data_IF_938284770856
#
_entry.id   IF_938284770856
#
_cell.length_a   1.000
_cell.length_b   1.000
_cell.length_c   1.000
_cell.angle_alpha   90.00
_cell.angle_beta   90.00
_cell.angle_gamma   90.00
#
_symmetry.space_group_name_H-M   'P 1'
#
loop_
_entity.id
_entity.type
_entity.pdbx_description
1 polymer ?
#
# COMPACT_ATOMS: atom_id res chain seq x y z
N UNK A 1 20.32 -32.80 71.31
CA UNK A 1 20.04 -33.33 70.39
C UNK A 1 20.03 -34.95 69.92
N UNK A 2 18.46 -34.81 69.56
CA UNK A 2 18.85 -35.30 68.04
C UNK A 2 18.68 -36.81 67.97
N UNK A 3 18.04 -37.64 69.01
CA UNK A 3 17.68 -39.18 68.60
C UNK A 3 16.92 -39.58 67.76
N UNK A 4 16.22 -38.55 68.06
CA UNK A 4 14.73 -38.75 66.93
C UNK A 4 14.94 -38.35 65.51
N UNK A 5 15.81 -37.45 65.38
CA UNK A 5 16.34 -36.81 64.07
C UNK A 5 17.19 -37.43 63.60
N UNK A 6 18.56 -38.17 64.01
CA UNK A 6 18.93 -39.39 63.80
C UNK A 6 18.75 -40.37 63.02
N UNK A 7 17.74 -41.00 63.53
CA UNK A 7 16.60 -42.06 63.48
C UNK A 7 16.10 -41.54 61.83
N UNK A 8 15.37 -40.78 61.70
CA UNK A 8 14.37 -39.94 60.70
C UNK A 8 15.78 -39.46 59.54
N UNK A 9 16.82 -39.15 59.80
CA UNK A 9 17.65 -38.93 58.80
C UNK A 9 18.65 -40.10 58.53
N UNK A 10 18.73 -41.44 59.08
CA UNK A 10 18.72 -42.74 58.87
C UNK A 10 17.71 -43.45 58.05
N UNK A 11 16.41 -43.35 58.55
CA UNK A 11 15.39 -43.78 57.67
C UNK A 11 14.73 -43.03 56.25
N UNK A 12 15.41 -41.84 56.32
CA UNK A 12 15.19 -40.97 54.85
C UNK A 12 16.32 -41.66 54.12
N UNK A 13 17.70 -41.47 54.44
CA UNK A 13 18.61 -42.06 53.32
C UNK A 13 18.60 -43.59 52.88
N UNK A 14 18.16 -44.45 54.11
CA UNK A 14 17.86 -45.85 53.48
C UNK A 14 16.57 -46.05 52.73
N UNK A 15 15.74 -44.94 52.53
CA UNK A 15 14.74 -44.55 52.11
C UNK A 15 14.90 -44.27 50.58
N UNK A 16 16.58 -43.26 50.19
CA UNK A 16 16.08 -42.79 49.38
C UNK A 16 17.28 -43.96 48.54
N UNK A 17 18.48 -44.14 49.57
CA UNK A 17 18.84 -45.40 48.29
C UNK A 17 18.04 -46.68 47.96
N UNK A 18 17.70 -47.24 48.74
CA UNK A 18 16.54 -48.05 47.74
C UNK A 18 15.42 -47.64 47.00
N UNK A 19 15.03 -46.32 46.66
CA UNK A 19 14.44 -45.68 45.88
C UNK A 19 15.33 -45.98 44.30
N UNK A 20 16.83 -45.52 44.80
CA UNK A 20 17.37 -45.57 44.00
C UNK A 20 17.72 -47.08 43.01
N UNK A 21 18.13 -47.85 43.85
CA UNK A 21 17.94 -48.99 43.43
C UNK A 21 17.34 -49.78 42.73
N UNK A 22 16.18 -49.60 43.40
CA UNK A 22 14.53 -50.05 42.68
C UNK A 22 14.64 -48.91 41.40
N UNK A 23 15.30 -47.98 41.25
CA UNK A 23 14.89 -47.02 39.89
C UNK A 23 16.22 -47.82 39.07
N UNK A 24 17.19 -48.52 39.32
CA UNK A 24 18.12 -48.92 38.55
C UNK A 24 17.84 -49.96 38.15
N UNK A 25 17.34 -51.13 39.06
CA UNK A 25 16.48 -52.53 38.79
C UNK A 25 15.33 -52.21 37.65
N UNK A 26 14.57 -51.19 37.61
CA UNK A 26 13.70 -51.04 36.43
C UNK A 26 13.89 -50.58 35.68
N UNK A 27 15.22 -49.58 35.76
CA UNK A 27 15.47 -48.94 34.07
C UNK A 27 16.25 -50.51 33.49
N UNK A 28 16.89 -50.97 34.31
CA UNK A 28 17.57 -52.00 33.80
C UNK A 28 16.52 -53.49 33.23
N UNK A 29 15.75 -53.50 33.53
CA UNK A 29 14.65 -54.52 32.88
C UNK A 29 13.88 -53.87 32.77
N UNK A 30 13.15 -52.87 32.60
CA UNK A 30 11.56 -52.78 31.93
C UNK A 30 11.88 -51.26 31.44
N UNK A 31 13.05 -50.70 32.05
CA UNK A 31 13.52 -48.92 31.56
C UNK A 31 13.50 -48.89 30.12
N UNK A 32 14.46 -49.50 29.37
CA UNK A 32 14.22 -49.50 27.59
C UNK A 32 12.77 -49.48 27.38
N UNK A 33 11.98 -50.03 27.12
CA UNK A 33 10.85 -50.51 26.59
C UNK A 33 10.02 -49.13 26.90
N UNK A 34 9.81 -48.76 28.50
CA UNK A 34 9.14 -47.29 28.88
C UNK A 34 9.92 -45.84 28.08
N UNK A 35 11.15 -45.96 28.61
CA UNK A 35 12.10 -44.75 27.45
C UNK A 35 11.79 -44.94 25.90
N UNK A 36 12.00 -45.76 25.56
CA UNK A 36 11.53 -46.14 24.06
C UNK A 36 9.90 -45.34 23.49
N UNK A 37 8.69 -45.98 24.29
CA UNK A 37 7.76 -45.71 24.35
C UNK A 37 7.35 -44.30 24.40
N UNK A 38 8.16 -43.62 25.70
CA UNK A 38 8.09 -42.06 25.66
C UNK A 38 9.11 -41.08 24.52
N UNK A 39 10.05 -41.44 23.76
CA UNK A 39 10.62 -40.99 23.00
C UNK A 39 9.98 -41.53 21.88
N UNK A 40 9.34 -42.33 21.53
CA UNK A 40 8.02 -42.26 20.54
C UNK A 40 7.07 -41.53 20.51
N UNK A 41 6.69 -41.08 21.75
CA UNK A 41 5.05 -40.03 21.82
C UNK A 41 5.90 -38.92 21.88
N UNK A 42 7.13 -38.35 22.31
CA UNK A 42 7.32 -37.46 21.97
C UNK A 42 7.93 -37.39 20.60
N UNK A 43 8.66 -38.02 19.87
CA UNK A 43 9.16 -38.11 18.03
C UNK A 43 7.58 -37.66 17.10
N UNK A 44 6.82 -38.57 17.49
CA UNK A 44 5.39 -38.12 17.20
C UNK A 44 4.86 -36.79 17.72
N UNK A 45 4.85 -36.52 18.65
CA UNK A 45 4.25 -34.77 18.85
C UNK A 45 5.13 -34.38 18.38
N UNK A 46 6.55 -34.05 18.28
CA UNK A 46 6.82 -32.94 17.33
C UNK A 46 7.33 -33.32 15.79
N UNK A 47 6.50 -34.25 15.49
CA UNK A 47 6.58 -34.57 13.46
C UNK A 47 4.82 -33.80 13.58
N UNK A 48 3.97 -34.09 14.56
CA UNK A 48 2.44 -33.34 14.55
C UNK A 48 3.00 -32.07 14.65
N UNK A 49 3.57 -31.15 15.69
CA UNK A 49 3.71 -29.62 15.70
C UNK A 49 4.67 -29.36 14.38
N UNK A 50 5.34 -29.93 13.97
CA UNK A 50 6.49 -29.57 12.87
C UNK A 50 5.07 -29.48 11.08
N UNK A 51 4.77 -30.38 11.22
CA UNK A 51 3.08 -30.34 10.08
C UNK A 51 2.32 -29.22 10.56
N UNK A 52 2.03 -28.52 11.47
CA UNK A 52 1.23 -27.39 12.01
C UNK A 52 1.83 -26.15 11.35
N UNK A 53 3.82 -25.96 11.89
CA UNK A 53 4.20 -25.19 11.44
C UNK A 53 4.62 -24.78 10.23
N UNK A 54 4.82 -26.22 9.59
CA UNK A 54 4.92 -26.04 8.39
C UNK A 54 3.91 -25.36 7.40
N UNK A 55 2.49 -25.56 7.57
CA UNK A 55 1.50 -25.02 7.65
C UNK A 55 1.39 -23.23 7.77
N UNK A 56 1.16 -23.04 8.56
CA UNK A 56 1.47 -21.66 9.50
C UNK A 56 2.69 -20.85 8.61
N UNK A 57 3.99 -21.65 8.17
CA UNK A 57 4.71 -20.56 7.97
C UNK A 57 4.57 -20.62 6.31
N UNK A 58 3.95 -21.16 5.93
CA UNK A 58 3.59 -21.66 4.50
C UNK A 58 2.60 -19.76 4.34
N UNK A 59 1.69 -20.18 4.75
CA UNK A 59 0.65 -18.87 4.86
C UNK A 59 1.86 -17.54 5.01
N UNK A 60 1.99 -16.95 6.43
CA UNK A 60 3.13 -16.43 6.23
C UNK A 60 3.34 -15.67 5.61
N UNK A 61 4.71 -16.71 4.78
CA UNK A 61 5.43 -16.40 3.29
C UNK A 61 4.04 -15.84 2.69
N UNK A 62 3.04 -16.32 2.02
CA UNK A 62 2.61 -16.00 1.25
C UNK A 62 1.56 -14.75 1.75
N UNK A 63 1.29 -14.37 2.70
CA UNK A 63 0.85 -13.24 3.38
C UNK A 63 1.75 -12.05 3.38
N UNK A 64 3.79 -12.29 3.63
CA UNK A 64 4.05 -11.09 2.81
C UNK A 64 4.23 -11.32 1.74
N UNK A 65 4.69 -12.46 1.28
CA UNK A 65 4.89 -11.69 -0.75
C UNK A 65 3.97 -11.36 -1.51
N UNK A 66 2.25 -11.12 -0.73
CA UNK A 66 1.38 -10.49 -1.04
C UNK A 66 1.36 -9.07 -0.60
N UNK A 67 1.97 -8.68 0.41
CA UNK A 67 2.34 -7.00 1.24
C UNK A 67 3.50 -6.44 0.16
N UNK A 68 4.34 -7.23 0.27
CA UNK A 68 5.84 -6.74 -0.30
C UNK A 68 5.23 -6.50 -2.13
N UNK A 69 4.09 -7.44 -2.88
CA UNK A 69 3.58 -7.04 -3.72
C UNK A 69 3.38 -5.88 -4.61
N UNK A 70 3.84 -4.39 -4.95
CA UNK A 70 3.39 -3.65 -5.17
C UNK A 70 3.09 -3.45 -6.81
N UNK A 71 3.19 -4.32 -7.71
CA UNK A 71 3.50 -4.59 -9.25
C UNK A 71 2.07 -5.45 -9.45
N UNK A 72 1.30 -4.96 -10.38
CA UNK A 72 -0.04 -6.01 -10.99
C UNK A 72 1.05 -7.37 -11.03
N UNK A 73 2.12 -7.59 -11.99
CA UNK A 73 2.43 -8.61 -12.53
C UNK A 73 2.65 -9.92 -11.41
N UNK A 74 3.62 -9.03 -10.35
CA UNK A 74 3.79 -9.66 -8.84
C UNK A 74 2.74 -10.47 -8.04
N UNK A 75 1.76 -9.05 -8.40
CA UNK A 75 0.22 -9.69 -7.62
C UNK A 75 -0.30 -10.95 -8.64
N UNK A 76 -0.18 -11.12 -9.83
CA UNK A 76 -0.52 -12.54 -10.77
C UNK A 76 0.23 -13.50 -9.89
N UNK A 77 1.45 -13.39 -9.58
CA UNK A 77 2.54 -14.37 -9.49
C UNK A 77 2.74 -15.12 -7.81
N UNK A 78 1.94 -14.08 -7.35
CA UNK A 78 1.31 -14.29 -5.91
C UNK A 78 0.35 -14.88 -6.06
N UNK A 79 -1.13 -14.92 -6.84
CA UNK A 79 -2.12 -15.19 -6.50
C UNK A 79 -1.99 -16.61 -7.41
N UNK A 80 -1.22 -16.96 -8.13
CA UNK A 80 -1.00 -18.49 -8.66
C UNK A 80 -0.14 -19.35 -7.56
N UNK A 81 0.87 -18.58 -7.22
CA UNK A 81 1.74 -19.32 -5.80
C UNK A 81 0.99 -19.80 -3.96
N UNK A 82 0.38 -19.00 -4.30
CA UNK A 82 -0.61 -18.98 -3.11
C UNK A 82 -2.41 -18.86 -3.40
N UNK A 83 -2.62 -19.88 -4.73
CA UNK A 83 -3.96 -19.84 -4.86
C UNK A 83 -4.75 -20.46 -4.01
N UNK A 84 -4.19 -21.40 -3.10
CA UNK A 84 -5.33 -22.07 -2.06
C UNK A 84 -5.12 -21.75 -1.03
N UNK A 85 -4.18 -20.56 -0.15
CA UNK A 85 -4.28 -20.00 1.23
C UNK A 85 -4.68 -19.57 1.04
N UNK A 86 -5.76 -19.27 1.60
CA UNK A 86 -7.27 -18.73 2.34
C UNK A 86 -7.70 -17.87 1.42
N UNK A 87 -8.09 -17.72 0.49
CA UNK A 87 -8.96 -16.59 -0.50
C UNK A 87 -7.47 -15.68 -0.35
N UNK A 88 -6.36 -15.51 -0.41
CA UNK A 88 -5.20 -14.59 -0.24
C UNK A 88 -4.93 -15.27 -2.05
N UNK A 89 -5.49 -15.65 -2.93
CA UNK A 89 -4.98 -15.96 -4.80
C UNK A 89 -5.87 -14.67 -5.05
N UNK A 90 -7.65 -14.62 -4.39
CA UNK A 90 -8.44 -14.10 -4.69
C UNK A 90 -8.69 -12.53 -4.48
N UNK A 91 -7.54 -12.49 -3.29
CA UNK A 91 -7.29 -10.71 -2.90
C UNK A 91 -6.25 -10.41 -4.17
N UNK A 92 -4.97 -11.32 -3.92
CA UNK A 92 -3.86 -10.90 -5.01
C UNK A 92 -4.58 -10.63 -6.39
N UNK A 93 -5.64 -11.19 -6.97
CA UNK A 93 -5.76 -10.98 -8.01
C UNK A 93 -6.77 -9.59 -8.37
N UNK A 94 -7.56 -9.58 -6.88
CA UNK A 94 -8.32 -8.29 -6.70
C UNK A 94 -7.25 -7.14 -6.89
N UNK A 95 -6.34 -7.13 -6.16
CA UNK A 95 -5.66 -6.20 -5.79
C UNK A 95 -5.10 -5.66 -7.46
N UNK A 96 -4.62 -6.51 -8.30
CA UNK A 96 -4.06 -6.27 -9.20
C UNK A 96 -4.69 -5.65 -10.23
N UNK A 97 -6.40 -6.55 -10.38
CA UNK A 97 -7.36 -5.71 -11.35
C UNK A 97 -7.60 -4.00 -10.75
N UNK A 98 -7.36 -4.02 -9.54
CA UNK A 98 -7.83 -2.32 -8.96
C UNK A 98 -6.79 -1.42 -9.85
N UNK A 99 -5.31 -1.95 -9.37
CA UNK A 99 -3.89 -1.47 -9.74
C UNK A 99 -4.23 -0.67 -11.09
N UNK A 100 -4.54 -1.92 -11.55
CA UNK A 100 -4.87 -1.98 -13.33
C UNK A 100 -5.90 -0.61 -13.62
N UNK A 101 -7.05 -0.81 -12.88
CA UNK A 101 -8.20 0.04 -13.03
C UNK A 101 -7.47 1.84 -12.45
N UNK A 102 -6.80 1.87 -11.48
CA UNK A 102 -6.30 2.91 -11.04
C UNK A 102 -5.29 3.48 -12.06
N UNK A 103 -4.46 3.09 -12.55
CA UNK A 103 -4.25 4.49 -13.70
C UNK A 103 -4.79 4.30 -14.89
N UNK A 104 -5.59 3.80 -15.41
CA UNK A 104 -7.24 4.36 -15.63
C UNK A 104 -7.62 5.71 -15.21
N UNK A 105 -7.70 5.61 -13.95
CA UNK A 105 -8.52 7.03 -13.26
C UNK A 105 -7.25 7.77 -13.01
N UNK A 106 -6.06 7.47 -12.80
CA UNK A 106 -5.53 8.76 -12.56
C UNK A 106 -4.20 9.42 -13.94
N UNK A 107 -4.68 8.52 -15.27
CA UNK A 107 -4.01 8.60 -16.19
C UNK A 107 -2.81 8.71 -16.53
N UNK A 108 -2.07 7.57 -15.42
CA UNK A 108 -0.77 7.64 -15.28
C UNK A 108 -0.59 6.16 -15.37
N UNK A 109 0.70 5.55 -16.40
CA UNK A 109 0.97 4.15 -15.78
C UNK A 109 1.12 3.55 -14.48
N UNK A 110 1.23 2.35 -14.48
CA UNK A 110 1.35 1.22 -13.48
C UNK A 110 2.61 1.80 -12.56
N UNK A 111 2.65 1.82 -11.72
CA UNK A 111 3.63 1.78 -10.88
C UNK A 111 4.21 3.63 -10.79
N UNK A 112 3.26 4.08 -11.85
CA UNK A 112 4.17 5.73 -11.59
C UNK A 112 3.55 6.84 -10.34
N UNK A 113 3.78 7.45 -9.67
CA UNK A 113 3.26 8.71 -8.74
C UNK A 113 2.90 9.86 -9.41
N UNK A 114 2.38 10.95 -8.76
CA UNK A 114 2.05 11.64 -9.42
C UNK A 114 2.76 12.60 -10.04
N UNK A 115 4.10 12.82 -9.54
CA UNK A 115 5.10 14.02 -9.24
C UNK A 115 5.96 13.63 -10.42
N UNK A 116 6.01 12.57 -10.75
CA UNK A 116 7.20 12.07 -11.64
C UNK A 116 6.36 10.91 -13.29
N UNK A 117 5.16 10.58 -12.86
CA UNK A 117 4.70 9.86 -13.31
C UNK A 117 4.97 9.99 -14.84
N UNK A 118 4.60 8.83 -15.84
CA UNK A 118 4.32 8.68 -16.80
C UNK A 118 2.66 9.00 -17.44
N UNK A 119 2.94 9.34 -18.40
CA UNK A 119 1.34 9.46 -19.03
C UNK A 119 1.04 8.40 -19.47
N UNK A 120 -0.26 7.59 -19.29
CA UNK A 120 -0.68 6.79 -19.85
C UNK A 120 -1.24 6.90 -21.51
N UNK A 121 -0.33 5.76 -21.96
CA UNK A 121 -1.07 5.74 -23.83
C UNK A 121 -2.08 5.31 -23.66
N UNK A 122 -2.70 5.67 -25.09
CA UNK A 122 -4.32 4.89 -25.28
C UNK A 122 -4.12 3.34 -25.40
N UNK A 123 -3.01 2.48 -26.39
CA UNK A 123 -2.38 1.35 -26.24
C UNK A 123 -2.46 0.99 -24.37
N UNK A 124 -1.67 1.25 -23.62
CA UNK A 124 -1.73 1.01 -22.41
C UNK A 124 -2.95 1.00 -21.54
N UNK A 125 -3.78 1.97 -21.99
CA UNK A 125 -5.44 2.11 -21.32
C UNK A 125 -5.86 0.73 -21.90
N UNK A 126 -5.96 0.51 -22.89
CA UNK A 126 -6.67 -0.49 -23.68
C UNK A 126 -6.51 -1.79 -23.02
N UNK A 127 -5.26 -2.00 -22.74
CA UNK A 127 -4.36 -3.16 -22.53
C UNK A 127 -5.01 -3.20 -21.00
N UNK A 128 -4.93 -2.18 -20.33
CA UNK A 128 -4.82 -1.68 -18.56
C UNK A 128 -6.22 -2.68 -18.86
N UNK A 129 -7.45 -2.34 -19.22
CA UNK A 129 -8.69 -2.31 -19.23
C UNK A 129 -9.34 -3.94 -19.26
N UNK A 130 -8.60 -4.46 -20.05
CA UNK A 130 -8.22 -5.86 -20.62
C UNK A 130 -7.73 -6.66 -19.69
N UNK A 131 -6.78 -6.19 -19.06
CA UNK A 131 -5.95 -7.22 -18.13
C UNK A 131 -6.85 -7.33 -16.58
N UNK A 132 -7.25 -6.14 -16.40
CA UNK A 132 -7.74 -5.75 -14.88
C UNK A 132 -9.79 -6.93 -15.75
N UNK A 133 -10.44 -6.55 -16.72
CA UNK A 133 -11.57 -7.79 -16.81
C UNK A 133 -11.10 -8.85 -16.30
N UNK A 134 -10.00 -9.31 -17.09
CA UNK A 134 -9.79 -10.71 -17.06
C UNK A 134 -9.58 -11.20 -15.88
N UNK A 135 -8.93 -10.15 -14.96
CA UNK A 135 -8.49 -10.80 -13.57
C UNK A 135 -9.80 -10.64 -12.90
N UNK A 136 -10.81 -9.64 -12.87
CA UNK A 136 -11.92 -9.87 -12.53
C UNK A 136 -13.24 -10.93 -13.06
N UNK A 137 -13.00 -11.30 -13.95
CA UNK A 137 -13.72 -12.37 -14.57
C UNK A 137 -12.99 -13.67 -13.62
N UNK A 138 -11.96 -14.40 -13.70
CA UNK A 138 -11.29 -15.08 -13.03
C UNK A 138 -11.43 -15.23 -11.24
N UNK A 139 -12.50 -14.05 -10.89
CA UNK A 139 -12.68 -13.77 -9.61
C UNK A 139 -14.15 -14.07 -9.33
N UNK A 140 -15.08 -13.83 -10.15
CA UNK A 140 -16.13 -14.41 -10.60
C UNK A 140 -16.70 -15.83 -10.78
N UNK A 141 -15.74 -16.67 -11.62
CA UNK A 141 -15.73 -17.89 -12.06
C UNK A 141 -14.66 -18.97 -10.75
N UNK A 142 -14.19 -18.22 -10.33
CA UNK A 142 -14.04 -19.05 -8.65
C UNK A 142 -15.23 -18.86 -7.48
N UNK A 143 -15.61 -17.97 -7.64
CA UNK A 143 -16.92 -18.02 -6.57
C UNK A 143 -17.20 -19.52 -6.41
N UNK A 144 -17.33 -19.91 -4.80
CA UNK A 144 -17.83 -21.19 -4.85
C UNK A 144 -19.02 -20.82 -3.96
N UNK A 145 -20.09 -19.95 -4.08
CA UNK A 145 -20.76 -19.50 -3.28
C UNK A 145 -20.85 -19.10 -1.73
N UNK A 146 -19.75 -19.43 -1.14
CA UNK A 146 -19.47 -19.46 0.00
C UNK A 146 -19.41 -17.91 0.58
N UNK A 147 -19.64 -18.19 2.01
CA UNK A 147 -19.81 -16.46 2.47
C UNK A 147 -18.68 -16.07 2.48
N UNK A 148 -17.30 -16.42 2.76
CA UNK A 148 -16.28 -15.74 2.29
C UNK A 148 -15.43 -16.04 0.81
N UNK A 149 -15.85 -15.64 0.25
CA UNK A 149 -16.18 -15.13 -1.38
C UNK A 149 -16.91 -13.86 -1.78
N UNK A 150 -18.09 -13.66 -0.95
CA UNK A 150 -19.33 -12.72 -1.34
C UNK A 150 -18.61 -11.20 -1.59
N UNK A 151 -17.87 -10.90 -0.35
CA UNK A 151 -17.25 -9.61 -0.97
C UNK A 151 -16.08 -9.35 -2.18
N UNK A 152 -15.61 -10.30 -2.11
CA UNK A 152 -14.24 -10.56 -3.68
C UNK A 152 -15.12 -10.43 -4.83
N UNK A 153 -16.20 -11.04 -4.45
CA UNK A 153 -16.69 -11.13 -6.00
C UNK A 153 -17.99 -10.36 -6.46
N UNK A 154 -18.21 -9.71 -5.32
CA UNK A 154 -19.40 -8.44 -5.50
C UNK A 154 -18.57 -7.37 -6.04
N UNK A 155 -16.83 -7.19 -5.15
CA UNK A 155 -16.25 -5.84 -5.65
C UNK A 155 -15.82 -6.48 -7.57
N UNK A 156 -15.60 -8.12 -7.51
CA UNK A 156 -15.13 -8.11 -9.50
C UNK A 156 -15.99 -7.55 -10.28
N UNK A 157 -17.44 -8.23 -9.83
CA UNK A 157 -18.49 -7.38 -10.35
C UNK A 157 -18.66 -6.07 -10.89
N UNK A 158 -18.54 -5.56 -9.58
CA UNK A 158 -18.82 -3.88 -9.84
C UNK A 158 -17.41 -3.10 -10.71
N UNK A 159 -16.13 -4.25 -10.76
CA UNK A 159 -14.97 -3.86 -11.72
C UNK A 159 -15.74 -3.93 -13.07
N UNK A 160 -16.21 -4.98 -13.34
CA UNK A 160 -16.61 -5.40 -14.85
C UNK A 160 -17.47 -4.52 -15.11
N UNK A 161 -18.96 -4.05 -14.50
CA UNK A 161 -19.68 -2.37 -14.55
C UNK A 161 -18.90 -1.58 -14.73
N UNK A 162 -18.02 -1.25 -14.34
CA UNK A 162 -16.63 0.13 -14.58
C UNK A 162 -16.30 -0.40 -15.80
N UNK A 163 -16.17 -1.48 -16.06
CA UNK A 163 -15.16 -1.64 -17.35
C UNK A 163 -16.51 -1.24 -18.56
N UNK A 164 -17.10 -1.95 -18.32
CA UNK A 164 -18.45 -2.03 -19.65
C UNK A 164 -19.07 -0.73 -19.37
N UNK A 165 -19.30 0.41 -18.66
CA UNK A 165 -19.60 1.81 -18.66
C UNK A 165 -18.45 2.47 -19.44
N UNK A 166 -17.17 1.99 -19.23
CA UNK A 166 -16.20 2.60 -19.94
C UNK A 166 -15.69 2.30 -21.08
N UNK A 167 -16.47 1.53 -21.96
CA UNK A 167 -16.79 1.04 -23.21
C UNK A 167 -18.18 1.46 -23.70
N UNK A 168 -18.77 2.18 -22.94
CA UNK A 168 -20.49 2.65 -23.46
C UNK A 168 -21.43 1.69 -23.54
N UNK A 169 -21.00 0.19 -22.73
CA UNK A 169 -21.97 -1.29 -22.43
C UNK A 169 -22.88 -1.13 -21.22
N UNK A 170 -23.67 -0.02 -21.39
CA UNK A 170 -24.52 0.19 -20.16
C UNK A 170 -25.45 -0.80 -19.91
N UNK A 171 -25.89 -1.72 -21.22
CA UNK A 171 -26.66 -2.72 -20.67
C UNK A 171 -25.94 -4.03 -20.18
N UNK A 172 -24.64 -4.39 -20.52
CA UNK A 172 -23.95 -5.08 -19.77
C UNK A 172 -23.49 -4.78 -18.39
N UNK A 173 -23.33 -3.02 -18.21
CA UNK A 173 -22.92 -2.80 -17.27
C UNK A 173 -23.93 -2.88 -15.55
N UNK A 174 -25.17 -2.86 -16.23
CA UNK A 174 -26.76 -2.93 -15.24
C UNK A 174 -26.62 -4.35 -14.88
N UNK A 175 -26.11 -5.50 -16.14
CA UNK A 175 -26.34 -7.27 -15.53
C UNK A 175 -24.89 -7.23 -14.15
N UNK A 176 -24.05 -6.69 -14.52
CA UNK A 176 -22.86 -6.99 -13.73
C UNK A 176 -23.34 -6.19 -12.28
N UNK A 177 -24.08 -5.39 -12.36
CA UNK A 177 -24.46 -4.95 -10.81
C UNK A 177 -25.90 -5.28 -10.07
N UNK A 178 -26.27 -6.11 -11.52
CA UNK A 178 -27.86 -7.13 -10.85
C UNK A 178 -27.18 -8.06 -9.84
N UNK A 179 -26.57 -8.99 -10.88
CA UNK A 179 -24.72 -10.30 -10.39
C UNK A 179 -24.91 -9.72 -9.13
N UNK A 180 -24.00 -8.37 -9.02
CA UNK A 180 -23.60 -8.17 -7.92
C UNK A 180 -24.67 -8.04 -6.58
N UNK A 181 -25.76 -7.27 -6.69
CA UNK A 181 -26.90 -7.21 -5.79
C UNK A 181 -27.41 -9.02 -5.19
N UNK A 182 -27.45 -9.36 -6.56
CA UNK A 182 -28.13 -10.86 -6.19
C UNK A 182 -26.83 -11.60 -5.29
N UNK A 183 -25.50 -11.38 -5.36
CA UNK A 183 -24.56 -12.23 -4.60
C UNK A 183 -24.43 -11.78 -3.36
N UNK A 184 -24.62 -10.65 -2.62
CA UNK A 184 -24.52 -9.67 -1.63
C UNK A 184 -26.07 -10.44 -0.90
N UNK A 185 -27.09 -9.86 -1.31
CA UNK A 185 -28.32 -10.11 -0.91
C UNK A 185 -28.48 -11.40 0.21
N UNK A 186 -28.13 -12.34 0.27
CA UNK A 186 -27.90 -13.48 1.47
C UNK A 186 -27.52 -12.80 2.69
N UNK A 187 -26.05 -11.89 2.75
CA UNK A 187 -25.72 -11.99 3.32
C UNK A 187 -25.00 -10.81 3.67
N UNK A 188 -25.01 -9.99 3.08
CA UNK A 188 -24.92 -7.66 3.15
C UNK A 188 -26.00 -7.48 2.20
N UNK A 189 -27.04 -7.01 3.07
CA UNK A 189 -28.57 -6.57 2.29
C UNK A 189 -28.43 -5.12 2.24
N UNK A 190 -27.30 -4.34 2.64
CA UNK A 190 -27.39 -2.79 2.57
C UNK A 190 -26.16 -2.56 0.90
N UNK A 191 -25.11 -3.71 1.03
CA UNK A 191 -24.16 -3.91 -0.21
C UNK A 191 -25.25 -4.32 -1.34
N UNK A 192 -26.30 -4.85 -1.26
CA UNK A 192 -26.95 -5.82 -2.56
C UNK A 192 -27.96 -4.33 -2.69
N UNK A 193 -28.25 -3.44 -1.48
CA UNK A 193 -28.93 -2.09 -2.28
C UNK A 193 -28.65 -1.21 -2.71
N UNK A 194 -27.27 -0.83 -2.51
CA UNK A 194 -26.02 -0.13 -3.26
C UNK A 194 -25.66 -0.44 -4.66
N UNK A 195 -25.35 -1.95 -4.89
CA UNK A 195 -25.18 -2.16 -6.02
C UNK A 195 -27.16 -2.51 -7.16
N UNK A 196 -28.13 -2.92 -6.11
CA UNK A 196 -29.08 -2.34 -7.36
C UNK A 196 -29.61 -0.69 -7.41
N UNK A 197 -28.93 -0.05 -6.71
CA UNK A 197 -29.13 1.42 -7.05
C UNK A 197 -28.21 2.46 -7.90
N UNK A 198 -27.34 1.20 -8.21
CA UNK A 198 -26.28 2.19 -8.91
C UNK A 198 -26.88 1.01 -10.47
N UNK A 199 -27.18 -0.29 -10.85
CA UNK A 199 -28.15 -0.92 -11.54
C UNK A 199 -28.85 0.52 -12.67
N UNK A 200 -30.04 0.31 -11.23
CA UNK A 200 -31.51 1.63 -11.64
C UNK A 200 -30.53 2.70 -12.15
N UNK A 201 -29.34 3.35 -11.90
CA UNK A 201 -28.91 5.03 -12.66
C UNK A 201 -27.67 4.69 -13.24
N UNK A 202 -27.53 3.25 -14.20
CA UNK A 202 -26.56 3.36 -14.65
C UNK A 202 -26.96 4.06 -16.21
N UNK A 203 -28.26 3.76 -16.72
CA UNK A 203 -28.26 4.68 -18.08
C UNK A 203 -28.08 6.41 -17.61
N UNK A 204 -27.95 6.77 -16.63
CA UNK A 204 -27.24 8.17 -16.23
C UNK A 204 -25.71 8.46 -15.92
N UNK A 205 -25.15 7.18 -16.43
CA UNK A 205 -23.90 7.23 -16.63
C UNK A 205 -23.12 7.69 -17.66
N UNK A 206 -23.97 6.84 -18.56
CA UNK A 206 -24.04 7.21 -20.10
C UNK A 206 -23.67 8.98 -20.97
N UNK A 207 -24.62 9.43 -20.43
CA UNK A 207 -24.32 10.88 -20.97
C UNK A 207 -22.78 11.61 -20.22
N UNK A 208 -22.94 12.49 -21.53
CA UNK A 208 -21.70 12.98 -21.69
C UNK A 208 -21.63 14.39 -20.93
N UNK A 209 -21.12 14.41 -19.53
CA UNK A 209 -21.15 15.48 -18.78
C UNK A 209 -20.26 16.45 -19.82
N UNK A 210 -20.71 17.60 -19.90
CA UNK A 210 -19.90 18.79 -20.60
C UNK A 210 -19.94 19.56 -19.38
N UNK A 211 -18.61 19.58 -18.97
CA UNK A 211 -18.16 20.54 -17.60
C UNK A 211 -18.19 21.68 -18.52
N UNK A 212 -18.86 22.81 -18.16
CA UNK A 212 -18.86 24.44 -18.50
C UNK A 212 -17.52 24.73 -18.19
N UNK A 213 -16.83 25.39 -19.84
CA UNK A 213 -15.20 25.86 -19.89
C UNK A 213 -15.38 26.47 -18.97
N UNK A 214 -14.28 26.47 -17.93
CA UNK A 214 -13.72 28.12 -16.88
C UNK A 214 -14.35 29.34 -17.99
N UNK A 215 -15.01 29.97 -17.15
CA UNK A 215 -14.88 31.64 -17.68
C UNK A 215 -13.84 31.37 -18.00
N UNK A 216 -13.70 31.94 -19.38
CA UNK A 216 -12.24 32.54 -20.03
C UNK A 216 -11.39 33.39 -19.27
N UNK A 217 -10.38 33.49 -18.92
CA UNK A 217 -10.04 34.05 -17.46
C UNK A 217 -10.00 35.22 -18.41
N UNK A 218 -10.34 36.33 -17.83
CA UNK A 218 -10.34 37.67 -18.59
C UNK A 218 -9.03 38.13 -18.14
N UNK A 219 -7.86 38.02 -18.69
CA UNK A 219 -6.84 38.23 -18.73
C UNK A 219 -6.96 40.22 -18.63
N UNK A 220 -6.61 40.46 -17.00
CA UNK A 220 -6.71 41.79 -17.07
C UNK A 220 -6.24 42.72 -18.26
N UNK A 221 -6.72 43.44 -18.87
CA UNK A 221 -6.30 44.53 -19.78
C UNK A 221 -5.19 44.74 -19.84
N UNK A 222 -4.12 44.40 -20.59
CA UNK A 222 -2.69 44.25 -20.45
C UNK A 222 -2.49 46.21 -20.46
N UNK A 223 -1.99 46.40 -19.05
CA UNK A 223 -1.69 47.37 -18.71
C UNK A 223 -1.35 48.15 -19.22
N UNK A 224 -1.87 49.19 -20.19
CA UNK A 224 -1.01 49.87 -21.70
C UNK A 224 0.14 50.24 -20.60
N UNK A 225 1.10 50.15 -21.36
CA UNK A 225 2.46 50.67 -21.05
C UNK A 225 2.36 52.02 -20.51
N UNK A 226 3.01 52.17 -19.39
CA UNK A 226 2.74 54.03 -18.86
C UNK A 226 2.72 54.94 -19.82
N UNK A 227 2.10 55.63 -20.42
CA UNK A 227 2.22 56.41 -21.16
C UNK A 227 3.10 57.78 -20.92
N UNK A 228 4.15 57.55 -20.14
CA UNK A 228 4.53 58.76 -19.72
C UNK A 228 6.13 58.03 -18.49
N UNK A 229 6.64 57.34 -19.11
CA UNK A 229 7.96 57.43 -18.63
C UNK A 229 9.28 57.74 -19.76
N UNK A 230 9.10 59.52 -19.52
CA UNK A 230 10.19 60.22 -20.83
C UNK A 230 11.46 59.54 -20.37
N UNK A 231 12.68 59.06 -21.41
CA UNK A 231 13.55 58.79 -21.11
C UNK A 231 13.98 57.38 -20.90
N UNK A 232 15.27 57.28 -21.36
CA UNK A 232 16.20 55.75 -21.20
C UNK A 232 16.80 56.10 -20.12
N UNK A 233 16.92 55.30 -19.15
CA UNK A 233 18.02 55.45 -17.83
C UNK A 233 19.23 56.00 -18.31
N UNK A 234 19.48 57.41 -18.28
CA UNK A 234 21.00 57.95 -18.73
C UNK A 234 21.94 57.06 -17.84
N UNK A 235 22.69 56.18 -17.94
CA UNK A 235 23.64 55.08 -17.31
C UNK A 235 24.29 56.30 -16.58
N UNK A 236 25.16 57.62 -17.46
CA UNK A 236 25.61 58.03 -16.58
C UNK A 236 25.40 59.44 -15.17
N UNK A 237 23.80 59.18 -15.25
CA UNK A 237 23.55 59.33 -13.62
C UNK A 237 23.40 59.02 -12.73
N UNK A 238 23.92 57.36 -12.48
CA UNK A 238 23.73 56.27 -11.27
C UNK A 238 25.35 56.34 -10.33
N UNK A 239 26.38 57.07 -11.46
CA UNK A 239 27.31 56.94 -10.68
C UNK A 239 28.14 58.37 -9.79
N UNK A 240 27.25 59.49 -9.72
CA UNK A 240 27.23 60.84 -9.38
C UNK A 240 27.21 60.71 -7.44
N UNK A 241 28.09 60.33 -7.01
CA UNK A 241 27.79 59.93 -5.46
C UNK A 241 27.97 61.79 -4.99
N UNK A 242 27.18 62.11 -4.29
CA UNK A 242 27.60 63.19 -3.40
C UNK A 242 28.60 63.76 -3.10
N UNK A 243 30.04 63.85 -3.37
CA UNK A 243 31.08 64.36 -2.77
C UNK A 243 30.57 65.58 -1.62
N UNK A 244 30.84 65.58 -0.51
CA UNK A 244 30.61 65.79 0.65
C UNK A 244 30.79 67.53 0.39
N UNK A 245 30.10 68.40 1.04
CA UNK A 245 30.26 69.62 1.16
C UNK A 245 31.17 70.70 1.01
N UNK A 246 31.11 71.28 0.11
CA UNK A 246 31.51 72.84 0.05
C UNK A 246 30.60 74.16 -0.04
N UNK A 247 30.08 74.10 1.56
CA UNK A 247 29.74 75.29 1.63
C UNK A 247 30.87 76.52 1.12
N UNK A 248 30.86 77.56 0.18
CA UNK A 248 31.89 78.25 -0.24
C UNK A 248 32.20 79.45 1.71
N UNK A 249 33.39 79.72 2.07
CA UNK A 249 33.49 81.64 2.42
C UNK A 249 34.42 82.04 1.19
N UNK A 250 33.55 83.20 0.59
CA UNK A 250 34.85 84.03 -0.18
C UNK A 250 35.66 84.78 0.93
N UNK A 251 36.84 85.14 0.37
CA UNK A 251 37.81 86.20 0.92
C UNK A 251 39.44 85.59 0.77
N UNK A 252 40.12 85.57 -0.46
CA UNK A 252 41.07 86.87 -0.07
C UNK A 252 42.95 86.84 0.46
N UNK A 253 43.72 86.65 -0.30
CA UNK A 253 44.76 87.04 -0.21
C UNK A 253 46.05 85.52 0.32
N UNK A 254 47.33 85.89 -0.68
CA UNK A 254 48.54 85.90 -0.10
C UNK A 254 49.20 84.21 0.07
N UNK A 255 50.00 84.33 -0.87
CA UNK A 255 51.33 83.90 -1.13
C UNK A 255 51.72 82.57 0.22
N UNK A 256 52.53 82.10 -0.76
CA UNK A 256 54.19 81.42 -0.42
C UNK A 256 53.85 79.66 0.21
N UNK A 257 54.46 79.37 -0.91
CA UNK A 257 55.78 78.15 -1.11
C UNK A 257 56.30 77.08 0.32
N UNK A 258 56.75 76.39 0.31
CA UNK A 258 56.59 74.52 1.12
C UNK A 258 57.67 74.54 1.55
N UNK A 259 58.19 73.85 2.32
CA UNK A 259 58.51 72.47 2.05
C UNK A 259 58.12 71.76 3.26
N UNK A 260 57.67 70.27 3.57
CA UNK A 260 58.92 68.77 3.35
C UNK A 260 59.10 68.57 5.14
N UNK A 261 59.35 67.36 5.05
CA UNK A 261 59.88 66.77 5.83
C UNK A 261 60.23 66.75 7.56
N UNK A 262 59.53 65.46 7.98
CA UNK A 262 60.12 64.60 9.33
C UNK A 262 60.80 65.02 9.89
N UNK A 263 60.56 64.73 11.39
CA UNK A 263 60.54 63.28 11.93
C UNK A 263 59.47 62.41 12.33
#
# INVERSE_FOLDING_TARGET
MDRERLQQVQQSDLSESRVNEDFILWLKNSGPWYLLAVLVGIAVYLYLINLQRAELQAREQGWFEYQEAGMPSSLEDVAQRHAEIDGLGTLARLKAANTYMLSLQTNLAVGSNIEEGTTLTDEERAANLDNAQRLYEQIVQRDDGQIGTVITTVSALNGLAAIAESRGDVEQAKSYFEKAAARAEPYYPALADVARTRAANADQFSEDIELPLPPAASLPPELAPPTGLESPLDVDNILNLPTPGSETPAADEGSETPPAENP
#
